data_IF_194654832754
#
_entry.id   IF_194654832754
#
_cell.length_a   1.000
_cell.length_b   1.000
_cell.length_c   1.000
_cell.angle_alpha   90.00
_cell.angle_beta   90.00
_cell.angle_gamma   90.00
#
_symmetry.space_group_name_H-M   'P 1'
#
loop_
_entity.id
_entity.type
_entity.pdbx_description
1 polymer ?
#
# COMPACT_ATOMS: atom_id res chain seq x y z
N UNK A 1 16.73 -0.18 10.95
CA UNK A 1 15.46 0.38 10.19
C UNK A 1 15.41 -1.51 9.27
N UNK A 2 16.37 -2.35 9.31
CA UNK A 2 16.48 -3.50 8.10
C UNK A 2 15.36 -4.08 8.89
N UNK A 3 15.21 -4.46 10.10
CA UNK A 3 14.38 -5.46 11.11
C UNK A 3 13.14 -4.59 10.64
N UNK A 4 12.75 -3.63 10.85
CA UNK A 4 11.62 -2.82 10.68
C UNK A 4 11.20 -2.99 9.40
N UNK A 5 11.74 -2.84 8.18
CA UNK A 5 11.18 -2.42 6.81
C UNK A 5 10.98 -4.51 6.44
N UNK A 6 11.93 -5.66 7.03
CA UNK A 6 11.38 -6.77 6.95
C UNK A 6 10.31 -7.62 7.81
N UNK A 7 9.87 -7.06 9.16
CA UNK A 7 8.91 -7.10 9.92
C UNK A 7 7.45 -6.47 8.91
N UNK A 8 7.81 -5.11 8.43
CA UNK A 8 6.57 -4.87 7.64
C UNK A 8 6.47 -5.04 6.46
N UNK A 9 7.19 -5.73 5.48
CA UNK A 9 7.29 -6.13 4.27
C UNK A 9 6.66 -8.27 4.81
N UNK A 10 7.19 -8.40 5.43
CA UNK A 10 6.48 -9.91 6.29
C UNK A 10 4.98 -10.10 6.65
N UNK A 11 4.66 -8.50 7.12
CA UNK A 11 3.23 -8.64 7.64
C UNK A 11 2.34 -8.34 6.73
N UNK A 12 2.60 -7.41 5.38
CA UNK A 12 1.73 -7.77 3.78
C UNK A 12 1.98 -8.81 3.75
N UNK A 13 3.10 -9.75 3.44
CA UNK A 13 3.07 -11.02 2.67
C UNK A 13 2.44 -11.75 3.30
N UNK A 14 2.48 -11.83 4.99
CA UNK A 14 1.70 -13.17 5.43
C UNK A 14 0.55 -12.88 6.02
N UNK A 15 0.25 -11.88 6.30
CA UNK A 15 -1.09 -11.12 6.75
C UNK A 15 -1.90 -10.79 5.77
N UNK A 16 -1.73 -9.51 5.01
CA UNK A 16 -2.60 -8.85 4.38
C UNK A 16 -2.98 -9.38 2.99
N UNK A 17 -2.05 -10.05 2.34
CA UNK A 17 -1.86 -10.28 0.49
C UNK A 17 -2.50 -11.54 0.58
N UNK A 18 -2.48 -12.73 2.01
CA UNK A 18 -3.43 -14.24 1.40
C UNK A 18 -4.83 -13.62 1.66
N UNK A 19 -5.10 -12.61 2.65
CA UNK A 19 -6.87 -12.11 2.80
C UNK A 19 -6.99 -10.50 1.97
N UNK A 20 -7.13 -10.74 0.90
CA UNK A 20 -6.68 -10.01 -0.21
C UNK A 20 -7.82 -9.56 -1.07
N UNK A 21 -8.14 -11.10 -1.42
CA UNK A 21 -9.38 -11.58 -2.65
C UNK A 21 -10.11 -12.00 -1.72
N UNK A 22 -10.37 -12.11 -0.45
CA UNK A 22 -11.83 -12.16 0.26
C UNK A 22 -12.34 -10.88 0.82
N UNK A 23 -11.14 -10.16 1.33
CA UNK A 23 -11.27 -8.10 1.33
C UNK A 23 -12.23 -7.80 0.53
N UNK A 24 -11.65 -8.26 -0.87
CA UNK A 24 -12.11 -6.90 -1.96
C UNK A 24 -13.35 -7.68 -2.56
N UNK A 25 -13.73 -8.80 -3.07
CA UNK A 25 -14.87 -9.92 -2.76
C UNK A 25 -16.08 -9.42 -1.42
N UNK A 26 -15.63 -9.39 -0.08
CA UNK A 26 -16.45 -8.71 0.47
C UNK A 26 -17.18 -7.07 0.07
N UNK A 27 -15.64 -6.18 0.03
CA UNK A 27 -15.70 -4.91 0.15
C UNK A 27 -16.49 -4.31 -1.85
N UNK A 28 -16.00 -5.40 -2.51
CA UNK A 28 -17.05 -5.21 -3.71
C UNK A 28 -18.42 -5.60 -4.14
N UNK A 29 -19.16 -6.54 -3.22
CA UNK A 29 -20.24 -7.06 -3.01
C UNK A 29 -21.40 -6.19 -3.66
N UNK A 30 -21.74 -6.52 -4.60
CA UNK A 30 -22.45 -5.50 -5.25
C UNK A 30 -23.86 -5.28 -4.63
N UNK A 31 -24.27 -4.34 -4.12
CA UNK A 31 -25.51 -4.43 -3.50
C UNK A 31 -26.82 -4.17 -4.24
N UNK A 32 -27.72 -4.75 -4.19
CA UNK A 32 -29.35 -4.98 -5.20
C UNK A 32 -29.66 -2.92 -5.18
N UNK A 33 -30.41 -2.93 -6.41
CA UNK A 33 -30.97 -1.38 -6.42
C UNK A 33 -31.69 -1.17 -5.63
N UNK A 34 -31.93 -0.20 -4.84
CA UNK A 34 -32.98 -0.03 -3.87
C UNK A 34 -34.78 0.61 -4.61
N UNK A 35 -35.39 0.27 -4.06
CA UNK A 35 -36.90 -0.07 -4.31
C UNK A 35 -37.20 1.61 -4.70
N UNK A 36 -37.69 2.22 -5.58
CA UNK A 36 -38.10 3.40 -5.78
C UNK A 36 -39.25 3.84 -4.73
N UNK A 37 -39.71 2.68 -4.37
CA UNK A 37 -40.84 3.17 -3.36
C UNK A 37 -40.72 3.43 -2.26
N UNK A 38 -39.34 2.77 -1.84
CA UNK A 38 -38.59 3.51 -0.29
C UNK A 38 -37.30 4.80 -0.85
N UNK A 39 -37.54 5.77 -0.99
CA UNK A 39 -36.42 6.95 -1.53
C UNK A 39 -35.15 6.91 -0.43
N UNK A 40 -35.57 6.23 0.89
CA UNK A 40 -34.42 6.12 2.25
C UNK A 40 -33.62 5.02 2.07
N UNK A 41 -34.65 4.27 1.65
CA UNK A 41 -33.66 2.84 1.32
C UNK A 41 -32.63 2.81 0.16
N UNK A 42 -33.40 3.58 -0.98
CA UNK A 42 -32.47 3.65 -2.19
C UNK A 42 -31.58 4.74 -1.97
N UNK A 43 -31.37 5.68 -0.79
CA UNK A 43 -30.36 6.64 -0.80
C UNK A 43 -29.33 5.88 0.28
N UNK A 44 -29.64 5.24 0.87
CA UNK A 44 -28.79 4.44 1.84
C UNK A 44 -27.96 3.17 1.21
N UNK A 45 -28.45 2.70 0.29
CA UNK A 45 -27.82 1.77 -0.49
C UNK A 45 -26.84 2.41 -1.55
N UNK A 46 -26.86 3.61 -1.87
CA UNK A 46 -26.53 3.90 -2.68
C UNK A 46 -24.82 5.07 -2.03
N UNK A 47 -25.09 5.28 -0.92
CA UNK A 47 -23.94 5.65 0.11
C UNK A 47 -23.42 4.86 0.98
N UNK A 48 -24.03 3.57 0.99
CA UNK A 48 -23.13 2.16 1.12
C UNK A 48 -22.36 1.73 0.41
N UNK A 49 -22.61 1.83 -1.19
CA UNK A 49 -21.97 2.11 -2.33
C UNK A 49 -20.90 3.01 -2.51
N UNK A 50 -21.00 4.00 -2.12
CA UNK A 50 -19.68 4.84 -2.12
C UNK A 50 -19.04 4.55 -0.93
N UNK A 51 -19.06 4.03 0.25
CA UNK A 51 -18.29 4.21 1.47
C UNK A 51 -17.61 2.70 1.31
N UNK A 52 -18.39 1.41 0.56
CA UNK A 52 -17.59 0.32 -0.02
C UNK A 52 -16.59 0.86 -0.72
N UNK A 53 -16.71 1.61 -2.03
CA UNK A 53 -15.78 2.12 -3.05
C UNK A 53 -14.50 2.88 -2.13
N UNK A 54 -15.19 3.85 -1.62
CA UNK A 54 -13.90 4.49 -0.55
C UNK A 54 -12.91 3.87 0.22
N UNK A 55 -13.82 2.75 1.16
CA UNK A 55 -12.62 2.06 1.93
C UNK A 55 -12.12 1.08 1.03
N UNK A 56 -12.72 0.47 -0.22
CA UNK A 56 -11.74 -0.52 -0.85
C UNK A 56 -10.32 0.55 -1.00
N UNK A 57 -10.65 1.38 -1.78
CA UNK A 57 -9.41 2.29 -2.29
C UNK A 57 -8.72 2.83 -1.01
N UNK A 58 -8.65 3.21 0.14
CA UNK A 58 -7.67 3.39 1.17
C UNK A 58 -7.48 2.50 1.73
N UNK A 59 -7.75 0.84 1.47
CA UNK A 59 -6.99 0.02 1.92
C UNK A 59 -5.94 -0.73 1.27
N UNK A 60 -6.73 -0.30 -0.56
CA UNK A 60 -5.42 -0.44 -1.77
C UNK A 60 -4.04 0.40 -1.77
N UNK A 61 -4.45 1.79 -1.34
CA UNK A 61 -3.52 2.84 -0.91
C UNK A 61 -2.33 2.41 0.24
N UNK A 62 -2.98 2.30 1.32
CA UNK A 62 -2.87 1.74 2.46
C UNK A 62 -1.49 0.79 2.32
N UNK A 63 -1.83 -0.55 1.42
CA UNK A 63 -0.65 -1.78 1.35
C UNK A 63 -0.04 -1.44 0.21
N UNK A 64 0.10 -0.30 -0.94
CA UNK A 64 0.80 -0.25 -1.79
C UNK A 64 2.27 1.03 -1.22
N UNK A 65 1.17 2.09 -0.63
CA UNK A 65 2.03 2.74 0.33
C UNK A 65 3.12 2.12 1.53
N UNK A 66 2.71 1.02 2.01
CA UNK A 66 3.81 0.18 3.22
C UNK A 66 4.32 -0.35 2.53
N UNK A 67 3.96 -1.10 0.99
CA UNK A 67 5.02 -1.50 0.01
C UNK A 67 6.30 -0.74 0.05
N UNK A 68 5.73 -0.06 -1.05
CA UNK A 68 7.06 1.18 -1.19
C UNK A 68 7.75 2.14 -0.19
N UNK A 69 7.33 1.76 1.51
CA UNK A 69 8.11 2.42 2.08
C UNK A 69 9.39 0.85 2.98
N UNK A 70 8.04 -0.02 2.89
CA UNK A 70 9.40 -1.21 3.12
C UNK A 70 10.39 -1.87 1.91
N UNK A 71 10.25 -1.17 0.84
CA UNK A 71 11.56 -1.13 -0.47
C UNK A 71 12.36 -0.07 -0.52
N UNK A 72 11.88 1.14 -0.01
CA UNK A 72 12.66 2.09 0.28
C UNK A 72 13.37 2.00 1.51
N UNK A 73 12.81 1.78 2.83
CA UNK A 73 13.86 1.27 3.99
C UNK A 73 14.95 -0.13 3.60
N UNK A 74 14.67 -0.68 2.64
CA UNK A 74 15.31 -1.56 2.60
C UNK A 74 16.84 -1.47 1.98
N UNK A 75 16.16 -0.10 1.19
CA UNK A 75 17.67 0.58 -0.42
C UNK A 75 18.28 0.85 0.42
N UNK A 76 17.98 1.63 1.30
CA UNK A 76 18.76 2.59 2.58
C UNK A 76 19.39 1.79 3.36
N UNK A 77 19.11 0.91 3.87
CA UNK A 77 19.37 0.42 5.24
C UNK A 77 20.89 -0.62 3.95
N UNK A 78 19.95 -1.08 2.76
CA UNK A 78 21.97 -1.86 2.15
C UNK A 78 22.54 -0.43 2.14
N UNK A 79 22.55 0.42 1.57
CA UNK A 79 23.11 1.59 1.20
C UNK A 79 23.85 2.15 1.95
N UNK A 80 23.41 2.10 3.14
CA UNK A 80 24.30 1.93 4.92
C UNK A 80 24.81 1.25 5.36
N UNK A 81 24.47 0.11 5.12
CA UNK A 81 25.07 -1.51 5.85
C UNK A 81 26.33 -1.26 6.73
N UNK A 82 27.52 -1.10 6.19
CA UNK A 82 28.75 -0.77 5.87
C UNK A 82 29.13 0.20 7.26
N UNK A 83 28.35 1.49 7.36
CA UNK A 83 28.24 2.59 7.87
C UNK A 83 27.87 2.73 9.29
N UNK A 84 27.59 4.12 10.05
CA UNK A 84 26.65 3.87 10.70
C UNK A 84 25.60 4.95 10.38
N UNK A 85 24.73 4.21 10.04
CA UNK A 85 23.48 4.42 8.89
C UNK A 85 22.82 6.02 9.86
N UNK A 86 22.52 5.75 11.07
CA UNK A 86 21.98 6.78 11.57
C UNK A 86 22.71 8.65 11.50
N UNK A 87 24.09 8.27 11.52
CA UNK A 87 25.26 9.70 11.60
C UNK A 87 24.94 9.72 9.74
N UNK A 88 24.67 9.15 9.04
CA UNK A 88 25.02 9.46 7.37
C UNK A 88 23.96 9.63 6.41
N UNK A 89 22.76 8.52 6.95
CA UNK A 89 21.71 9.12 5.62
C UNK A 89 21.04 9.97 5.77
N UNK A 90 21.38 11.14 4.62
CA UNK A 90 20.33 12.69 4.73
C UNK A 90 19.06 12.26 4.51
N UNK A 91 18.59 13.27 4.82
CA UNK A 91 17.23 13.56 4.58
C UNK A 91 16.56 13.60 2.74
N UNK A 92 17.29 13.63 1.93
CA UNK A 92 17.65 13.35 0.38
C UNK A 92 17.24 12.09 0.13
N UNK A 93 18.11 11.42 0.87
CA UNK A 93 18.35 9.87 0.03
C UNK A 93 17.29 9.07 0.83
N UNK A 94 16.59 9.44 1.41
CA UNK A 94 15.71 8.61 2.06
C UNK A 94 13.91 9.52 1.05
N UNK A 95 14.24 10.78 0.67
CA UNK A 95 13.25 11.07 -0.18
C UNK A 95 12.99 10.20 -1.09
N UNK A 96 14.79 10.75 -1.98
CA UNK A 96 14.86 9.92 -3.25
C UNK A 96 14.52 8.13 -3.42
N UNK A 97 14.69 7.56 -2.35
CA UNK A 97 14.81 6.50 -1.89
C UNK A 97 13.11 5.93 -2.07
N UNK A 98 12.22 6.80 -1.54
CA UNK A 98 10.84 6.82 -1.87
C UNK A 98 10.32 7.43 -3.33
N UNK A 99 11.26 7.90 -3.67
CA UNK A 99 10.07 8.61 -5.30
C UNK A 99 10.89 7.40 -6.22
N UNK A 100 12.09 6.65 -5.76
CA UNK A 100 11.63 5.53 -6.60
C UNK A 100 11.16 3.93 -6.44
N UNK A 101 11.14 4.06 -4.89
CA UNK A 101 10.21 2.67 -4.87
C UNK A 101 8.92 3.01 -5.28
N UNK A 102 8.27 4.61 -5.38
CA UNK A 102 7.06 4.71 -5.69
C UNK A 102 7.23 4.73 -7.30
N UNK A 103 8.03 4.61 -7.96
CA UNK A 103 8.24 4.71 -9.71
C UNK A 103 8.76 3.37 -9.95
N UNK A 104 7.07 2.13 -10.49
CA UNK A 104 7.57 0.85 -10.81
C UNK A 104 8.34 0.68 -11.87
N UNK A 105 8.65 2.05 -12.93
CA UNK A 105 9.61 2.16 -14.22
C UNK A 105 11.19 1.88 -13.75
N UNK A 106 11.78 2.63 -12.81
CA UNK A 106 12.46 2.26 -12.29
C UNK A 106 13.39 1.64 -11.64
N UNK A 107 12.89 0.27 -10.96
CA UNK A 107 12.60 -0.28 -10.26
C UNK A 107 13.30 -1.87 -11.13
N UNK A 108 13.44 -1.73 -12.38
CA UNK A 108 14.16 -3.02 -13.46
C UNK A 108 15.04 -2.14 -13.81
N UNK A 109 15.35 -1.35 -14.08
CA UNK A 109 16.70 -0.53 -14.73
C UNK A 109 17.98 -0.44 -14.06
N UNK A 110 18.57 -1.85 -13.19
CA UNK A 110 19.93 -1.59 -12.95
C UNK A 110 20.69 -2.58 -13.50
N UNK A 111 20.46 -3.19 -14.18
CA UNK A 111 21.56 -3.97 -15.00
C UNK A 111 21.76 -3.62 -16.73
N UNK A 112 23.21 -3.33 -16.73
CA UNK A 112 23.83 -3.39 -17.94
C UNK A 112 23.78 -1.82 -18.44
N UNK A 113 25.34 -0.91 -17.93
CA UNK A 113 26.53 -1.26 -18.32
C UNK A 113 27.66 -0.50 -18.00
#
# INVERSE_FOLDING_TARGET
MEEFAATLANEVASGYAPHLDQVTTAMLTRVPKGNPAFPELAGFLDRHHEVQQQTFSNTFNFRDGTHHFATAAQTISAEYADTDAYAHAKVNDVTQAFTDASNPLKSEGGVDS
#
